data_IF_221549454093
#
_entry.id   IF_221549454093
#
_cell.length_a   1.000
_cell.length_b   1.000
_cell.length_c   1.000
_cell.angle_alpha   90.00
_cell.angle_beta   90.00
_cell.angle_gamma   90.00
#
_symmetry.space_group_name_H-M   'P 1'
#
loop_
_entity.id
_entity.type
_entity.pdbx_description
1 polymer ?
#
# COMPACT_ATOMS: atom_id res chain seq x y z
N UNK A 1 13.07 -6.65 27.23
CA UNK A 1 11.77 -5.62 27.65
C UNK A 1 11.00 -5.97 26.26
N UNK A 2 9.97 -6.22 25.94
CA UNK A 2 8.51 -6.91 24.95
C UNK A 2 8.07 -5.30 24.49
N UNK A 3 8.55 -5.61 22.78
CA UNK A 3 8.27 -4.26 22.32
C UNK A 3 6.72 -4.42 21.75
N UNK A 4 5.56 -4.16 22.74
CA UNK A 4 4.24 -3.58 22.40
C UNK A 4 3.64 -2.52 21.79
N UNK A 5 2.74 -2.81 21.05
CA UNK A 5 2.25 -1.47 19.80
C UNK A 5 2.47 -0.21 20.97
N UNK A 6 1.39 -0.67 21.81
CA UNK A 6 1.21 0.54 22.92
C UNK A 6 2.68 1.20 23.40
N UNK A 7 3.45 0.68 23.86
CA UNK A 7 4.65 1.34 24.52
C UNK A 7 5.45 2.13 23.39
N UNK A 8 5.59 1.57 22.07
CA UNK A 8 5.91 2.50 20.87
C UNK A 8 5.37 3.35 20.29
N UNK A 9 3.89 3.40 20.64
CA UNK A 9 3.17 5.04 20.42
C UNK A 9 3.17 5.55 21.51
N UNK A 10 2.89 5.21 22.26
CA UNK A 10 3.26 6.11 24.08
C UNK A 10 4.59 6.57 23.77
N UNK A 11 5.88 5.94 23.37
CA UNK A 11 7.56 6.87 23.27
C UNK A 11 7.21 8.28 22.39
N UNK A 12 6.74 7.35 21.03
CA UNK A 12 7.01 8.03 19.54
C UNK A 12 6.29 9.80 20.12
N UNK A 13 5.25 9.45 20.62
CA UNK A 13 4.41 10.42 20.99
C UNK A 13 5.08 11.59 21.68
N UNK A 14 5.60 10.73 23.39
CA UNK A 14 6.22 11.36 24.27
C UNK A 14 7.50 12.61 23.65
N UNK A 15 8.17 11.55 22.82
CA UNK A 15 9.76 12.26 22.31
C UNK A 15 9.51 12.85 20.75
N UNK A 16 8.18 13.08 20.46
CA UNK A 16 8.05 14.37 19.43
C UNK A 16 8.32 13.29 17.93
N UNK A 17 8.01 12.25 17.67
CA UNK A 17 8.44 11.61 16.43
C UNK A 17 7.12 11.91 16.01
N UNK A 18 6.04 11.46 16.55
CA UNK A 18 4.33 12.11 15.80
C UNK A 18 3.63 12.51 16.67
N UNK A 19 2.46 13.06 16.44
CA UNK A 19 1.09 13.57 17.01
C UNK A 19 -0.05 13.37 16.01
N UNK A 20 -1.21 12.98 16.74
CA UNK A 20 -2.36 12.94 16.59
C UNK A 20 -2.84 14.26 15.47
N UNK A 21 -2.90 14.09 13.89
CA UNK A 21 -3.39 15.18 13.35
C UNK A 21 -4.45 16.43 13.77
N UNK A 22 -4.51 17.46 14.04
CA UNK A 22 -5.38 18.43 14.12
C UNK A 22 -5.38 18.36 15.96
N UNK A 23 -4.64 17.83 16.96
CA UNK A 23 -5.32 17.30 18.22
C UNK A 23 -5.55 18.47 18.90
N UNK A 24 -5.38 19.39 18.36
CA UNK A 24 -6.64 20.84 18.92
C UNK A 24 -7.67 20.72 19.23
N UNK A 25 -8.58 20.39 17.76
CA UNK A 25 -9.26 20.41 17.24
C UNK A 25 -10.37 19.40 17.52
N UNK A 26 -9.86 17.99 18.61
CA UNK A 26 -10.08 16.91 18.47
C UNK A 26 -9.68 15.57 17.96
N UNK A 27 -9.08 16.31 16.83
CA UNK A 27 -7.97 15.13 15.64
C UNK A 27 -8.67 14.46 14.55
N UNK A 28 -8.03 14.17 13.75
CA UNK A 28 -8.76 13.12 13.05
C UNK A 28 -8.37 11.79 12.87
N UNK A 29 -9.16 10.85 12.94
CA UNK A 29 -8.93 9.18 13.10
C UNK A 29 -7.71 8.42 12.07
N UNK A 30 -6.89 8.30 12.39
CA UNK A 30 -5.28 7.69 11.80
C UNK A 30 -4.88 8.57 11.21
N UNK A 31 -5.03 10.11 11.50
CA UNK A 31 -4.38 11.37 10.85
C UNK A 31 -3.36 11.96 11.77
N UNK A 32 -1.57 11.07 11.50
CA UNK A 32 -0.49 11.92 12.44
C UNK A 32 0.15 12.72 11.23
N UNK A 33 0.93 13.43 12.18
CA UNK A 33 1.59 14.71 12.13
C UNK A 33 3.37 14.08 12.62
N UNK A 34 4.27 13.92 11.64
CA UNK A 34 5.26 13.99 12.26
C UNK A 34 6.42 15.21 12.78
N UNK A 35 6.34 14.57 14.00
CA UNK A 35 6.71 15.85 14.86
C UNK A 35 8.47 16.27 14.59
N UNK A 36 9.31 16.92 14.97
CA UNK A 36 10.28 17.11 15.25
C UNK A 36 11.32 16.46 14.84
N UNK A 37 11.46 15.11 15.68
CA UNK A 37 12.54 14.03 15.35
C UNK A 37 11.68 12.96 14.39
N UNK A 38 10.48 12.82 14.41
CA UNK A 38 9.85 11.91 12.93
C UNK A 38 10.10 12.91 11.76
N UNK A 39 9.94 13.84 11.33
CA UNK A 39 10.86 14.18 10.18
C UNK A 39 12.23 14.06 9.97
N UNK A 40 12.78 13.95 11.10
CA UNK A 40 14.56 14.01 10.66
C UNK A 40 14.40 12.49 10.29
N UNK A 41 14.09 11.54 11.09
CA UNK A 41 14.22 10.55 10.55
C UNK A 41 13.52 9.96 9.50
N UNK A 42 12.34 10.74 8.95
CA UNK A 42 11.64 10.23 7.66
C UNK A 42 12.42 10.69 6.70
N UNK A 43 13.00 11.71 6.69
CA UNK A 43 14.19 12.63 5.97
C UNK A 43 15.22 12.10 5.53
N UNK A 44 16.09 11.49 6.65
CA UNK A 44 17.29 10.34 6.47
C UNK A 44 16.76 9.30 6.22
N UNK A 45 15.51 8.34 6.06
CA UNK A 45 15.47 7.09 5.50
C UNK A 45 14.88 7.42 3.78
N UNK A 46 14.13 8.87 3.52
CA UNK A 46 14.22 9.15 2.35
C UNK A 46 15.34 9.52 1.36
N UNK A 47 16.41 10.19 2.31
CA UNK A 47 17.55 10.38 1.62
C UNK A 47 18.53 9.15 1.75
N UNK A 48 18.88 8.26 2.63
CA UNK A 48 19.33 6.93 1.98
C UNK A 48 18.88 6.42 1.04
N UNK A 49 17.37 5.95 1.00
CA UNK A 49 17.04 5.38 -0.27
C UNK A 49 17.26 6.23 -1.64
N UNK A 50 17.26 7.54 -1.73
CA UNK A 50 17.27 8.54 -2.82
C UNK A 50 18.93 8.23 -3.43
N UNK A 51 19.99 8.14 -2.24
CA UNK A 51 21.31 7.87 -2.34
C UNK A 51 20.94 6.47 -3.13
N UNK A 52 20.70 5.36 -2.33
CA UNK A 52 21.53 3.98 -2.86
C UNK A 52 20.70 3.85 -4.13
N UNK A 53 19.58 4.04 -4.58
CA UNK A 53 18.24 3.33 -5.53
C UNK A 53 18.44 4.43 -6.68
N UNK A 54 18.76 6.27 -6.35
CA UNK A 54 18.80 7.05 -7.57
C UNK A 54 20.39 7.34 -7.97
N UNK A 55 20.94 7.70 -6.85
CA UNK A 55 22.43 8.61 -7.15
C UNK A 55 23.36 7.49 -7.47
N UNK A 56 22.96 6.55 -6.34
CA UNK A 56 24.82 5.73 -6.68
C UNK A 56 24.32 4.34 -7.78
N UNK A 57 23.32 4.01 -8.20
CA UNK A 57 22.96 3.00 -8.85
C UNK A 57 22.95 3.65 -10.57
N UNK A 58 23.69 2.65 -11.43
CA UNK A 58 23.90 3.82 -12.80
C UNK A 58 23.05 3.57 -14.13
N UNK A 59 22.09 2.99 -13.51
CA UNK A 59 20.48 2.38 -14.28
C UNK A 59 19.65 3.50 -14.18
N UNK A 60 19.67 4.41 -13.12
CA UNK A 60 18.45 4.83 -12.83
C UNK A 60 18.91 6.26 -12.89
N UNK A 61 17.04 7.04 -12.76
CA UNK A 61 16.86 8.62 -12.79
C UNK A 61 15.58 8.68 -12.02
N UNK A 62 15.39 10.04 -11.35
CA UNK A 62 14.55 10.19 -10.35
C UNK A 62 13.80 11.75 -11.35
N UNK A 63 12.30 11.35 -10.52
CA UNK A 63 11.42 12.21 -11.00
C UNK A 63 10.60 12.71 -9.92
N UNK A 64 9.47 13.62 -10.02
CA UNK A 64 8.73 14.31 -9.15
C UNK A 64 7.68 14.64 -10.09
N UNK A 65 6.29 13.84 -9.87
CA UNK A 65 5.21 13.89 -10.45
C UNK A 65 3.76 14.47 -10.00
N UNK A 66 3.42 15.38 -10.47
CA UNK A 66 2.36 15.44 -9.56
C UNK A 66 1.31 14.70 -9.15
N UNK A 67 0.71 14.95 -7.89
CA UNK A 67 -0.49 14.47 -7.40
C UNK A 67 -1.61 14.53 -8.11
N UNK A 68 -1.91 15.76 -8.12
CA UNK A 68 -3.28 15.77 -9.33
C UNK A 68 -2.96 15.39 -10.91
N UNK A 69 -3.37 14.31 -11.62
CA UNK A 69 -3.23 13.68 -12.69
C UNK A 69 -4.30 14.04 -13.18
N UNK A 70 -4.68 13.89 -15.13
CA UNK A 70 -5.55 13.60 -15.91
C UNK A 70 -6.29 12.63 -15.49
N UNK A 71 -7.78 12.37 -15.28
CA UNK A 71 -8.49 11.33 -14.95
C UNK A 71 -8.23 10.54 -15.95
N UNK A 72 -8.00 10.36 -16.95
CA UNK A 72 -7.87 9.11 -18.11
C UNK A 72 -6.58 8.28 -17.40
N UNK A 73 -5.67 9.04 -16.70
CA UNK A 73 -4.64 8.29 -16.31
C UNK A 73 -5.30 6.78 -15.37
N UNK A 74 -6.49 7.34 -14.48
CA UNK A 74 -6.67 6.32 -13.45
C UNK A 74 -7.84 5.25 -14.48
N UNK A 75 -8.37 5.71 -15.68
CA UNK A 75 -8.89 4.92 -16.46
C UNK A 75 -8.44 3.82 -17.06
N UNK A 76 -7.40 4.73 -17.56
CA UNK A 76 -6.36 3.32 -18.33
C UNK A 76 -5.15 2.87 -17.17
N UNK A 77 -5.20 2.75 -16.02
CA UNK A 77 -4.52 1.92 -15.51
C UNK A 77 -5.48 0.94 -14.69
N UNK A 78 -6.49 1.43 -15.02
CA UNK A 78 -8.17 0.38 -13.76
C UNK A 78 -7.93 0.88 -12.70
N UNK A 79 -7.68 1.80 -12.10
CA UNK A 79 -7.86 2.32 -10.53
C UNK A 79 -9.67 2.79 -10.15
N UNK A 80 -9.94 3.34 -11.65
CA UNK A 80 -11.01 3.79 -11.06
C UNK A 80 -12.33 2.67 -11.52
N UNK A 81 -12.01 1.45 -12.21
CA UNK A 81 -13.11 0.54 -11.95
C UNK A 81 -12.52 -0.53 -11.23
N UNK A 82 -11.82 -0.81 -10.46
CA UNK A 82 -11.35 -2.21 -10.22
C UNK A 82 -10.73 -1.75 -8.48
N UNK A 83 -9.79 -0.83 -8.25
CA UNK A 83 -9.62 -0.26 -7.20
C UNK A 83 -10.58 0.19 -5.75
N UNK A 84 -11.12 -1.02 -5.44
CA UNK A 84 -12.32 -1.02 -4.70
C UNK A 84 -11.84 -2.18 -3.05
N UNK A 85 -12.50 -1.90 -2.16
CA UNK A 85 -13.07 -2.79 -1.27
C UNK A 85 -14.46 -2.92 -0.83
N UNK A 86 -14.34 -4.58 -1.14
CA UNK A 86 -15.84 -5.09 -0.72
C UNK A 86 -16.16 -5.08 0.66
N UNK A 87 -16.77 -4.00 1.01
CA UNK A 87 -17.41 -3.54 1.81
C UNK A 87 -19.04 -4.15 2.15
N UNK A 88 -19.40 -4.47 3.57
CA UNK A 88 -20.54 -4.78 4.31
C UNK A 88 -20.87 -4.28 5.50
N UNK A 89 -21.87 -3.93 6.25
CA UNK A 89 -22.24 -2.89 7.49
C UNK A 89 -23.18 -4.47 8.33
N UNK A 90 -22.48 -4.42 9.28
CA UNK A 90 -23.49 -5.32 10.30
C UNK A 90 -24.30 -4.53 10.43
N UNK A 91 -25.67 -4.98 10.44
CA UNK A 91 -27.55 -4.00 10.97
C UNK A 91 -27.63 -4.14 12.50
N UNK A 92 -27.05 -4.70 13.15
CA UNK A 92 -26.70 -5.03 14.73
C UNK A 92 -26.45 -3.75 15.58
N UNK A 93 -25.30 -3.62 15.09
CA UNK A 93 -24.19 -2.68 15.60
C UNK A 93 -23.54 -1.69 14.48
N UNK A 94 -24.03 -1.52 13.59
CA UNK A 94 -23.73 -0.52 12.23
C UNK A 94 -22.26 -0.42 12.04
N UNK A 95 -21.49 -1.24 12.58
CA UNK A 95 -20.27 -1.12 12.18
C UNK A 95 -19.56 -1.81 10.75
N UNK A 96 -18.60 -1.27 10.01
CA UNK A 96 -18.39 -1.43 8.55
C UNK A 96 -17.08 -2.47 8.76
N UNK A 97 -17.63 -3.34 7.86
CA UNK A 97 -16.08 -4.13 7.55
C UNK A 97 -15.70 -3.92 6.37
N UNK A 98 -14.60 -5.22 5.70
CA UNK A 98 -13.92 -5.72 4.61
C UNK A 98 -14.80 -6.66 4.79
N UNK A 99 -15.44 -7.34 3.55
CA UNK A 99 -15.80 -8.75 3.43
C UNK A 99 -14.56 -10.02 3.41
N UNK A 100 -14.04 -9.85 2.84
CA UNK A 100 -12.86 -10.23 2.43
C UNK A 100 -11.79 -10.66 3.71
N UNK A 101 -12.06 -9.58 4.48
CA UNK A 101 -10.74 -9.16 5.75
C UNK A 101 -11.79 -10.52 7.04
N UNK A 102 -13.24 -9.99 6.96
CA UNK A 102 -13.90 -11.24 7.82
C UNK A 102 -13.51 -12.72 7.44
N UNK A 103 -13.80 -12.96 6.07
CA UNK A 103 -13.83 -14.39 5.87
C UNK A 103 -12.34 -14.47 6.06
N UNK A 104 -10.93 -14.31 6.09
CA UNK A 104 -9.78 -14.73 6.31
C UNK A 104 -9.44 -14.98 7.69
N UNK A 105 -10.17 -13.56 8.56
CA UNK A 105 -9.89 -13.92 10.00
C UNK A 105 -11.26 -14.99 10.42
N UNK A 106 -11.74 -15.41 9.98
CA UNK A 106 -12.64 -16.49 10.36
C UNK A 106 -12.11 -17.72 10.35
N UNK A 107 -11.86 -18.00 8.69
CA UNK A 107 -11.31 -19.16 7.95
C UNK A 107 -9.89 -19.04 9.28
N UNK A 108 -9.09 -18.31 9.19
CA UNK A 108 -7.77 -18.67 10.21
C UNK A 108 -8.21 -19.51 11.61
N UNK A 109 -9.18 -18.64 12.37
CA UNK A 109 -9.62 -18.96 13.31
C UNK A 109 -10.35 -20.17 13.94
N UNK A 110 -10.78 -20.82 12.45
CA UNK A 110 -11.18 -22.28 12.63
C UNK A 110 -10.35 -22.92 11.99
N UNK A 111 -9.83 -22.60 11.59
CA UNK A 111 -8.78 -23.33 10.63
C UNK A 111 -9.37 -24.45 9.33
N UNK A 112 -9.87 -23.25 8.67
CA UNK A 112 -10.70 -23.38 7.23
C UNK A 112 -9.60 -23.45 6.23
N UNK A 113 -9.08 -24.29 5.68
CA UNK A 113 -8.40 -23.89 4.35
C UNK A 113 -9.27 -23.25 2.97
N UNK A 114 -8.76 -22.11 2.66
CA UNK A 114 -9.57 -21.54 1.82
C UNK A 114 -8.89 -21.51 0.66
N UNK A 115 -9.75 -22.37 -0.50
CA UNK A 115 -9.57 -22.74 -2.03
C UNK A 115 -8.64 -21.70 -2.45
N UNK A 116 -8.46 -20.62 -2.65
CA UNK A 116 -7.70 -19.54 -2.99
C UNK A 116 -7.70 -18.28 -1.87
N UNK A 117 -6.97 -17.33 -2.34
CA UNK A 117 -6.56 -16.19 -1.70
C UNK A 117 -8.31 -15.24 -2.26
N UNK A 118 -8.80 -14.71 -1.05
CA UNK A 118 -10.19 -14.20 -0.51
C UNK A 118 -10.27 -12.79 -1.75
N UNK A 119 -9.09 -12.05 -1.92
CA UNK A 119 -9.28 -10.73 -2.81
C UNK A 119 -9.54 -11.15 -4.15
N UNK A 120 -9.92 -12.34 -4.96
CA UNK A 120 -9.82 -13.06 -6.10
C UNK A 120 -11.57 -13.45 -6.17
N UNK A 121 -12.53 -13.45 -5.14
CA UNK A 121 -13.48 -13.68 -5.25
C UNK A 121 -14.85 -13.20 -5.25
N UNK A 122 -15.84 -13.63 -6.03
CA UNK A 122 -16.41 -12.70 -6.56
C UNK A 122 -17.51 -12.46 -4.87
N UNK A 123 -18.54 -11.11 -5.41
CA UNK A 123 -19.06 -10.87 -4.01
C UNK A 123 -20.07 -11.88 -3.81
N UNK A 124 -20.55 -12.69 -4.74
CA UNK A 124 -21.74 -13.61 -4.45
C UNK A 124 -21.13 -14.79 -3.87
N UNK A 125 -19.71 -15.03 -4.09
CA UNK A 125 -18.74 -16.23 -3.33
C UNK A 125 -18.55 -15.38 -1.92
N UNK A 126 -18.23 -14.41 -1.32
CA UNK A 126 -18.06 -13.90 -0.34
C UNK A 126 -18.73 -14.09 0.34
N UNK A 127 -20.54 -13.92 -0.03
CA UNK A 127 -21.68 -13.84 0.28
C UNK A 127 -22.16 -15.21 0.91
N UNK A 128 -21.76 -15.79 0.02
CA UNK A 128 -22.04 -17.42 -0.10
C UNK A 128 -21.32 -17.74 1.60
N UNK A 129 -20.07 -17.84 1.39
CA UNK A 129 -19.23 -18.09 2.51
C UNK A 129 -20.03 -17.65 3.98
N UNK A 130 -19.66 -16.33 3.95
CA UNK A 130 -20.36 -15.91 5.23
C UNK A 130 -21.63 -16.21 5.55
N UNK A 131 -22.88 -15.98 4.73
CA UNK A 131 -23.74 -17.00 5.28
C UNK A 131 -24.11 -18.52 5.67
N UNK A 132 -22.96 -19.21 4.43
CA UNK A 132 -23.09 -20.95 4.96
C UNK A 132 -22.16 -20.79 5.95
N UNK A 133 -21.39 -20.19 6.77
CA UNK A 133 -20.21 -20.55 7.84
C UNK A 133 -21.09 -19.79 8.84
N UNK A 134 -22.23 -18.86 9.03
CA UNK A 134 -22.48 -18.21 9.80
C UNK A 134 -21.97 -16.98 10.82
N UNK A 135 -20.57 -16.26 9.95
CA UNK A 135 -19.66 -15.49 10.16
C UNK A 135 -19.97 -14.73 11.09
N UNK A 136 -19.40 -14.47 12.44
CA UNK A 136 -20.46 -13.78 13.09
C UNK A 136 -19.79 -12.22 12.78
N UNK A 137 -20.42 -11.32 13.60
CA UNK A 137 -19.04 -9.92 13.12
C UNK A 137 -18.49 -9.72 14.42
N UNK A 138 -17.62 -9.33 14.14
CA UNK A 138 -16.28 -9.18 14.92
C UNK A 138 -16.80 -8.43 16.14
N UNK A 139 -17.70 -7.11 15.99
CA UNK A 139 -17.74 -6.29 17.09
C UNK A 139 -18.73 -6.89 18.27
N UNK A 140 -19.88 -7.44 17.85
CA UNK A 140 -21.23 -7.78 18.74
C UNK A 140 -21.72 -9.31 18.34
N UNK A 141 -21.07 -9.93 17.77
CA UNK A 141 -21.34 -11.64 17.72
C UNK A 141 -22.33 -11.84 16.67
N UNK A 142 -23.20 -11.47 16.29
CA UNK A 142 -24.50 -11.47 15.85
C UNK A 142 -24.20 -11.68 13.95
N UNK A 143 -25.03 -12.53 13.70
CA UNK A 143 -24.89 -12.88 11.77
C UNK A 143 -26.27 -11.87 11.33
N UNK A 144 -25.94 -11.00 11.10
CA UNK A 144 -27.13 -10.02 10.39
C UNK A 144 -25.99 -9.05 9.44
N UNK A 145 -25.38 -9.47 8.24
CA UNK A 145 -24.65 -8.27 7.62
C UNK A 145 -25.68 -7.58 6.24
N UNK A 146 -25.51 -6.36 5.76
CA UNK A 146 -25.73 -5.78 4.32
C UNK A 146 -24.99 -6.56 3.48
N UNK A 147 -25.96 -6.56 2.13
CA UNK A 147 -25.12 -6.95 0.66
C UNK A 147 -23.61 -5.95 0.87
N UNK A 148 -22.41 -7.11 -0.01
CA UNK A 148 -21.76 -6.55 -0.23
C UNK A 148 -21.49 -5.70 -1.27
N UNK A 149 -20.92 -4.34 -1.04
CA UNK A 149 -20.56 -3.31 -2.02
C UNK A 149 -18.95 -2.70 -2.52
N UNK A 150 -18.86 -2.77 -3.48
CA UNK A 150 -17.76 -1.70 -4.05
C UNK A 150 -17.59 -0.73 -3.63
N UNK A 151 -16.54 -0.83 -2.56
CA UNK A 151 -16.12 1.20 -2.39
C UNK A 151 -14.52 1.38 -2.55
N UNK A 152 -14.80 2.47 -3.63
CA UNK A 152 -13.44 3.13 -4.66
C UNK A 152 -12.61 3.62 -3.64
N UNK A 153 -11.30 3.08 -3.47
CA UNK A 153 -10.07 4.09 -2.62
C UNK A 153 -9.81 5.10 -3.12
N UNK A 154 -10.03 5.17 -4.41
CA UNK A 154 -9.29 7.31 -4.78
C UNK A 154 -10.50 8.11 -4.37
N UNK A 155 -9.57 8.83 -3.39
CA UNK A 155 -9.83 10.34 -3.00
C UNK A 155 -10.33 11.02 -4.13
N UNK A 156 -11.64 11.52 -4.24
CA UNK A 156 -12.06 12.52 -5.34
C UNK A 156 -12.32 13.36 -4.56
N UNK A 157 -12.12 14.58 -5.58
CA UNK A 157 -11.99 16.08 -5.33
C UNK A 157 -12.37 16.85 -6.88
N UNK A 158 -12.32 18.12 -6.66
CA UNK A 158 -12.56 18.81 -7.96
C UNK A 158 -11.64 19.94 -8.34
N UNK A 159 -11.43 20.64 -9.45
CA UNK A 159 -10.38 21.29 -10.07
C UNK A 159 -11.16 22.46 -10.44
N UNK A 160 -11.42 23.94 -9.99
CA UNK A 160 -11.86 24.75 -10.79
C UNK A 160 -13.53 25.08 -9.71
N UNK A 161 -14.40 26.03 -9.66
CA UNK A 161 -15.31 26.22 -9.20
C UNK A 161 -16.73 26.00 -8.67
N UNK A 162 -17.11 24.26 -9.73
CA UNK A 162 -18.41 23.24 -9.85
C UNK A 162 -17.87 22.10 -9.80
N UNK A 163 -18.63 21.54 -8.95
CA UNK A 163 -18.78 20.50 -8.47
C UNK A 163 -19.12 19.06 -9.58
N UNK A 164 -18.59 19.22 -10.18
CA UNK A 164 -19.48 18.57 -11.70
C UNK A 164 -18.29 17.56 -11.86
N UNK A 165 -18.85 16.73 -12.90
CA UNK A 165 -17.86 15.51 -13.76
C UNK A 165 -16.91 15.71 -14.38
N UNK A 166 -17.37 17.06 -15.03
CA UNK A 166 -15.79 17.34 -16.03
C UNK A 166 -14.55 17.90 -15.03
N UNK A 167 -15.11 18.84 -13.87
CA UNK A 167 -14.21 19.33 -13.60
C UNK A 167 -13.48 18.02 -11.96
N UNK A 168 -14.10 16.78 -11.79
CA UNK A 168 -13.23 15.60 -10.97
C UNK A 168 -11.96 15.40 -11.22
N UNK A 169 -11.28 15.64 -10.48
CA UNK A 169 -9.99 15.31 -9.91
C UNK A 169 -9.87 14.22 -8.86
N UNK A 170 -8.74 13.44 -9.05
CA UNK A 170 -8.56 12.14 -7.63
C UNK A 170 -6.89 12.91 -7.25
N UNK A 171 -6.98 12.18 -6.08
CA UNK A 171 -5.44 12.14 -6.03
C UNK A 171 -5.06 11.15 -5.69
N UNK A 172 -3.52 10.77 -6.31
CA UNK A 172 -3.29 9.97 -6.92
C UNK A 172 -3.23 8.85 -5.26
N UNK A 173 -3.63 7.41 -5.89
CA UNK A 173 -3.37 6.24 -4.62
C UNK A 173 -2.09 5.33 -4.82
N UNK A 174 -1.38 5.66 -5.64
CA UNK A 174 0.59 5.66 -5.55
C UNK A 174 1.14 6.07 -6.80
N UNK A 175 1.97 5.99 -6.86
CA UNK A 175 3.27 7.45 -7.55
C UNK A 175 3.47 6.22 -8.58
N UNK A 176 3.13 5.10 -9.13
CA UNK A 176 4.11 4.36 -10.05
C UNK A 176 2.84 5.25 -11.72
N UNK A 177 1.79 5.37 -11.73
CA UNK A 177 1.26 6.03 -12.77
C UNK A 177 1.99 7.73 -13.16
N UNK A 178 2.72 7.76 -12.43
CA UNK A 178 3.51 9.26 -12.65
C UNK A 178 4.64 8.82 -12.83
N UNK A 179 5.52 7.66 -13.14
CA UNK A 179 6.52 7.16 -14.00
C UNK A 179 5.99 6.54 -15.06
N UNK A 180 5.47 5.99 -14.99
CA UNK A 180 4.42 5.14 -16.40
C UNK A 180 4.33 6.77 -17.41
N UNK A 181 3.73 7.45 -17.46
CA UNK A 181 3.09 8.37 -18.42
C UNK A 181 4.66 9.10 -18.42
N UNK A 182 5.41 9.58 -17.93
CA UNK A 182 6.55 10.12 -18.16
C UNK A 182 7.91 9.20 -18.53
N UNK A 183 7.64 8.35 -18.66
CA UNK A 183 8.56 6.94 -19.37
C UNK A 183 9.38 7.57 -20.84
N UNK A 184 8.52 7.95 -21.60
CA UNK A 184 8.81 8.53 -22.98
C UNK A 184 10.18 10.05 -22.94
N UNK A 185 9.57 11.02 -21.93
CA UNK A 185 9.44 12.02 -21.55
C UNK A 185 11.33 11.90 -20.87
N UNK A 186 11.28 11.24 -19.80
CA UNK A 186 12.48 10.49 -18.95
C UNK A 186 13.50 10.09 -20.09
N UNK A 187 13.46 9.07 -20.89
CA UNK A 187 13.80 8.17 -21.76
C UNK A 187 14.36 9.11 -22.61
N UNK A 188 13.97 10.33 -23.30
CA UNK A 188 14.35 11.04 -24.17
C UNK A 188 15.34 12.08 -24.18
N UNK A 189 14.78 12.73 -22.39
CA UNK A 189 15.99 13.99 -21.96
C UNK A 189 17.10 13.33 -21.36
N UNK A 190 16.93 12.14 -21.04
CA UNK A 190 17.81 11.56 -19.93
C UNK A 190 19.31 10.61 -21.21
N UNK A 191 18.50 10.32 -22.25
CA UNK A 191 18.75 9.61 -23.52
C UNK A 191 19.25 7.83 -23.01
N UNK A 192 18.63 7.62 -21.97
CA UNK A 192 18.51 5.84 -21.21
C UNK A 192 17.98 5.47 -22.32
N UNK A 193 18.49 3.88 -22.46
CA UNK A 193 18.22 2.71 -23.33
C UNK A 193 18.00 1.95 -22.06
N UNK A 194 17.14 0.98 -22.00
CA UNK A 194 16.90 -0.25 -21.73
C UNK A 194 17.95 -1.21 -21.09
N UNK A 195 18.10 -1.76 -20.07
CA UNK A 195 17.49 -1.29 -18.94
C UNK A 195 18.26 -0.10 -18.12
N UNK A 196 16.71 0.60 -17.96
CA UNK A 196 17.22 1.44 -16.43
C UNK A 196 15.46 1.78 -15.57
N UNK A 197 15.54 2.06 -14.68
CA UNK A 197 14.98 2.46 -13.64
C UNK A 197 14.74 3.64 -13.75
N UNK A 198 13.15 4.57 -13.19
CA UNK A 198 12.73 5.69 -13.04
C UNK A 198 12.23 5.30 -11.43
N UNK A 199 12.44 6.46 -10.85
CA UNK A 199 12.33 6.26 -8.85
C UNK A 199 11.65 7.88 -8.68
N UNK A 200 11.04 7.62 -7.58
CA UNK A 200 10.29 8.57 -7.18
C UNK A 200 10.01 8.65 -5.80
N UNK A 201 10.18 9.74 -5.17
CA UNK A 201 9.36 9.74 -4.05
C UNK A 201 8.09 10.98 -3.66
N UNK A 202 7.15 10.20 -2.80
CA UNK A 202 5.58 11.45 -3.03
C UNK A 202 4.79 10.76 -2.33
N UNK A 203 3.95 11.49 -1.95
CA UNK A 203 2.45 11.40 -1.29
C UNK A 203 1.69 10.38 -2.05
N UNK A 204 0.98 9.76 -1.62
CA UNK A 204 0.16 8.99 -1.92
C UNK A 204 -1.25 8.89 -0.58
N UNK A 205 -2.48 8.54 -1.79
CA UNK A 205 -3.94 8.82 -1.09
C UNK A 205 -4.70 7.71 -1.10
N UNK A 206 -5.03 6.73 -0.22
CA UNK A 206 -6.10 6.04 -0.33
C UNK A 206 -6.98 5.95 0.66
N UNK A 207 -8.62 6.41 0.67
CA UNK A 207 -9.55 5.89 1.31
C UNK A 207 -9.59 5.02 2.38
N UNK A 208 -9.01 4.61 2.36
CA UNK A 208 -8.60 3.22 3.77
C UNK A 208 -9.90 3.36 4.71
N UNK A 209 -10.98 1.95 4.37
CA UNK A 209 -11.86 1.72 5.26
C UNK A 209 -11.40 1.79 6.85
N UNK A 210 -10.76 0.36 6.60
CA UNK A 210 -10.00 0.16 7.90
C UNK A 210 -8.44 0.05 8.28
N UNK A 211 -8.36 1.99 8.70
CA UNK A 211 -6.79 2.14 8.78
C UNK A 211 -6.66 1.97 10.07
N UNK A 212 -5.07 1.80 10.39
CA UNK A 212 -4.76 0.99 11.72
C UNK A 212 -3.37 0.91 11.97
N UNK A 213 -3.10 0.06 12.98
CA UNK A 213 -1.68 -0.37 13.17
C UNK A 213 -0.71 1.30 13.21
N UNK A 214 -1.47 2.31 14.19
CA UNK A 214 -0.68 3.23 14.18
C UNK A 214 -0.06 4.04 13.28
N UNK A 215 1.10 4.48 12.44
CA UNK A 215 1.12 4.49 11.07
C UNK A 215 1.49 3.83 10.42
N UNK A 216 1.30 2.66 10.50
CA UNK A 216 1.31 1.61 9.19
C UNK A 216 0.47 1.50 8.17
N UNK A 217 -0.67 1.81 8.55
CA UNK A 217 -2.26 2.25 7.30
C UNK A 217 -2.84 2.90 7.68
N UNK A 218 -2.22 4.42 7.00
CA UNK A 218 -2.83 5.62 6.93
C UNK A 218 -3.43 6.08 5.42
N UNK A 219 -4.45 7.41 5.98
CA UNK A 219 -4.86 7.35 4.38
C UNK A 219 -4.22 8.41 3.72
N UNK A 220 -3.52 8.85 4.36
CA UNK A 220 -2.21 9.75 3.91
C UNK A 220 -0.90 9.19 4.28
N UNK A 221 0.06 9.20 3.02
CA UNK A 221 1.38 8.53 3.36
C UNK A 221 2.20 8.49 2.13
N UNK A 222 3.60 8.73 2.59
CA UNK A 222 4.44 8.37 1.67
C UNK A 222 4.79 7.35 1.07
N UNK A 223 5.38 7.31 -0.52
CA UNK A 223 6.19 6.20 -1.05
C UNK A 223 7.23 6.41 -1.85
N UNK A 224 8.35 5.81 -1.55
CA UNK A 224 9.94 5.67 -2.81
C UNK A 224 9.21 4.07 -3.45
N UNK A 225 8.91 4.64 -4.54
CA UNK A 225 9.12 3.78 -5.56
C UNK A 225 10.17 3.67 -6.95
N UNK A 226 10.25 2.79 -7.65
CA UNK A 226 10.98 3.15 -8.43
C UNK A 226 10.51 1.47 -9.55
N UNK A 227 10.23 2.11 -10.69
CA UNK A 227 9.61 1.72 -11.57
C UNK A 227 11.19 1.12 -12.63
N UNK A 228 11.82 -0.37 -12.93
CA UNK A 228 12.44 -0.37 -13.59
C UNK A 228 12.39 -0.86 -15.25
N UNK A 229 12.87 -1.07 -16.14
CA UNK A 229 12.04 -1.56 -17.42
C UNK A 229 13.55 -2.12 -18.11
N UNK A 230 13.41 -2.98 -18.61
CA UNK A 230 14.34 -4.06 -19.05
C UNK A 230 14.06 -5.03 -20.80
N UNK A 231 14.66 -5.41 -20.78
CA UNK A 231 14.53 -5.81 -21.94
C UNK A 231 13.89 -7.04 -21.71
N UNK A 232 12.59 -7.69 -22.84
CA UNK A 232 12.10 -8.86 -22.82
C UNK A 232 12.47 -10.14 -22.62
N UNK A 233 12.02 -10.71 -21.83
CA UNK A 233 13.08 -12.25 -21.02
C UNK A 233 14.43 -12.04 -20.66
N UNK A 234 14.60 -10.97 -19.97
CA UNK A 234 15.51 -10.82 -18.83
C UNK A 234 15.05 -10.29 -17.10
N UNK A 235 13.46 -9.87 -17.49
CA UNK A 235 12.72 -9.48 -16.19
C UNK A 235 13.25 -10.61 -14.95
N UNK A 236 13.07 -11.90 -14.83
CA UNK A 236 13.72 -12.95 -13.83
C UNK A 236 15.36 -12.53 -13.29
N UNK A 237 15.83 -12.27 -14.46
CA UNK A 237 17.28 -11.95 -13.82
C UNK A 237 17.22 -10.66 -13.36
N UNK A 238 17.06 -9.32 -13.37
CA UNK A 238 16.60 -8.15 -13.19
C UNK A 238 15.61 -8.55 -11.36
N UNK A 239 14.94 -8.96 -11.75
CA UNK A 239 13.90 -9.72 -10.52
C UNK A 239 14.68 -9.93 -9.59
N UNK A 240 15.67 -11.05 -9.22
CA UNK A 240 16.40 -12.02 -8.75
C UNK A 240 17.99 -10.62 -8.10
N UNK A 241 18.20 -9.56 -9.38
CA UNK A 241 19.22 -8.66 -8.66
C UNK A 241 18.56 -7.76 -7.55
N UNK A 242 17.09 -7.08 -7.57
CA UNK A 242 16.50 -6.41 -7.42
C UNK A 242 16.34 -6.50 -5.68
N UNK A 243 15.31 -8.37 -5.92
CA UNK A 243 15.94 -8.77 -4.86
C UNK A 243 16.81 -8.70 -3.94
N UNK A 244 17.67 -9.03 -4.14
CA UNK A 244 19.25 -8.95 -3.06
C UNK A 244 19.62 -7.60 -3.24
N UNK A 245 19.46 -6.27 -3.90
CA UNK A 245 19.57 -5.05 -3.74
C UNK A 245 18.69 -4.64 -2.54
N UNK A 246 17.44 -4.56 -2.38
CA UNK A 246 17.03 -4.54 -1.59
C UNK A 246 17.02 -4.78 -0.33
N UNK A 247 16.86 -6.56 -0.03
CA UNK A 247 17.51 -7.02 1.11
C UNK A 247 19.01 -5.98 1.68
N UNK A 248 20.17 -6.41 0.91
CA UNK A 248 20.85 -5.40 1.41
C UNK A 248 20.92 -4.63 1.94
N UNK A 249 20.39 -3.25 1.28
CA UNK A 249 19.74 -1.94 1.43
C UNK A 249 18.74 -1.83 2.82
N UNK A 250 18.11 -3.05 3.28
CA UNK A 250 17.25 -2.97 4.31
C UNK A 250 18.36 -3.43 5.65
N UNK A 251 19.40 -4.39 5.61
CA UNK A 251 20.13 -4.96 6.47
C UNK A 251 21.50 -3.66 6.97
N UNK A 252 21.38 -3.05 5.56
CA UNK A 252 22.63 -2.11 5.52
C UNK A 252 22.00 -0.73 6.62
N UNK A 253 20.53 -0.48 6.57
CA UNK A 253 20.45 0.21 7.44
C UNK A 253 19.75 -0.02 9.11
N UNK A 254 20.23 -1.70 9.20
CA UNK A 254 20.46 -1.91 10.65
C UNK A 254 18.91 -2.85 11.06
N UNK A 255 18.59 -3.23 10.13
CA UNK A 255 17.21 -4.21 10.56
C UNK A 255 18.15 -5.59 10.26
N UNK A 256 17.91 -6.08 11.41
CA UNK A 256 17.69 -7.52 11.75
C UNK A 256 17.48 -8.70 10.95
N UNK A 257 18.46 -9.24 10.30
CA UNK A 257 17.71 -10.75 9.32
C UNK A 257 16.96 -11.37 10.30
N UNK A 258 16.62 -11.49 11.96
CA UNK A 258 15.79 -12.82 12.11
C UNK A 258 14.66 -11.93 12.52
N UNK A 259 14.54 -10.55 11.86
CA UNK A 259 13.39 -9.44 11.78
C UNK A 259 12.79 -9.29 10.89
N UNK A 260 13.35 -9.63 9.66
CA UNK A 260 13.06 -9.24 8.17
C UNK A 260 13.06 -10.77 7.69
N UNK A 261 11.99 -11.16 6.52
CA UNK A 261 12.31 -11.84 5.74
C UNK A 261 11.35 -11.74 4.64
N UNK A 262 11.86 -12.40 3.67
CA UNK A 262 10.71 -12.82 2.49
C UNK A 262 10.10 -13.55 1.95
N UNK A 263 9.02 -13.20 1.50
CA UNK A 263 7.94 -14.21 1.08
C UNK A 263 7.27 -13.62 -0.66
N UNK A 264 7.93 -14.72 -0.88
CA UNK A 264 7.49 -14.91 -2.24
C UNK A 264 6.11 -15.50 -2.73
N UNK A 265 5.29 -14.96 -3.89
CA UNK A 265 3.97 -15.51 -4.03
C UNK A 265 3.93 -16.28 -4.87
N UNK A 266 2.74 -17.44 -4.06
CA UNK A 266 2.40 -18.33 -5.41
C UNK A 266 1.60 -18.27 -6.47
N UNK A 267 1.93 -19.06 -7.46
CA UNK A 267 1.48 -18.61 -8.91
C UNK A 267 -0.07 -18.31 -8.48
N UNK A 268 -0.55 -18.47 -7.35
CA UNK A 268 -2.50 -18.03 -7.53
C UNK A 268 -2.65 -16.75 -7.11
N UNK A 269 -1.50 -16.08 -6.13
CA UNK A 269 -1.83 -14.80 -5.54
C UNK A 269 -1.13 -14.03 -6.60
N UNK A 270 -0.03 -14.05 -7.76
CA UNK A 270 0.39 -12.95 -8.36
C UNK A 270 -0.56 -12.52 -9.17
N UNK A 271 -0.78 -11.18 -9.20
CA UNK A 271 -1.14 -10.40 -10.52
C UNK A 271 -1.29 -10.86 -11.77
N UNK A 272 -2.37 -10.64 -12.66
CA UNK A 272 -2.24 -11.14 -14.07
C UNK A 272 -1.35 -10.24 -14.88
N UNK A 273 -0.51 -9.33 -14.60
CA UNK A 273 0.39 -9.09 -15.42
C UNK A 273 1.82 -9.15 -14.10
N UNK A 274 1.97 -10.16 -13.34
CA UNK A 274 3.36 -10.33 -12.76
C UNK A 274 3.47 -11.92 -13.34
N UNK A 275 5.07 -12.09 -12.98
CA UNK A 275 5.66 -13.59 -13.26
C UNK A 275 5.83 -14.08 -12.07
N UNK A 276 6.70 -13.02 -11.36
CA UNK A 276 7.07 -13.08 -10.22
C UNK A 276 6.69 -12.07 -8.85
N UNK A 277 6.59 -12.12 -7.78
CA UNK A 277 5.98 -11.23 -6.75
C UNK A 277 6.86 -11.67 -5.55
N UNK A 278 8.16 -10.55 -4.68
CA UNK A 278 8.24 -11.01 -3.19
C UNK A 278 8.00 -9.72 -2.76
N UNK A 279 7.40 -10.37 -0.88
CA UNK A 279 7.35 -8.92 -0.09
C UNK A 279 8.74 -8.87 0.32
N UNK A 280 9.13 -7.85 1.36
CA UNK A 280 10.38 -7.75 2.45
C UNK A 280 9.10 -8.05 3.27
N UNK A 281 9.06 -8.60 4.62
CA UNK A 281 7.98 -8.32 5.63
C UNK A 281 9.25 -8.14 6.74
N UNK A 282 8.77 -7.45 8.07
CA UNK A 282 9.70 -7.12 9.17
C UNK A 282 8.39 -7.48 10.28
N UNK A 283 8.79 -8.21 11.11
CA UNK A 283 8.31 -8.07 12.33
C UNK A 283 8.14 -7.54 13.45
N UNK A 284 6.80 -6.61 13.33
CA UNK A 284 6.21 -5.94 14.15
C UNK A 284 5.43 -6.35 14.96
N UNK A 285 5.50 -5.99 16.06
CA UNK A 285 4.41 -6.22 17.05
C UNK A 285 3.22 -6.69 17.18
N UNK A 286 2.99 -6.31 15.98
CA UNK A 286 1.54 -7.45 15.49
C UNK A 286 1.77 -8.12 14.41
N UNK A 287 2.35 -8.66 14.17
CA UNK A 287 2.94 -9.56 13.59
C UNK A 287 4.05 -8.96 12.21
N UNK A 288 4.23 -10.55 10.80
CA UNK A 288 4.50 -9.60 9.77
C UNK A 288 3.88 -8.71 9.40
N UNK A 289 4.39 -7.59 9.05
CA UNK A 289 4.13 -6.63 7.89
C UNK A 289 4.64 -6.44 6.93
N UNK A 290 4.26 -6.34 5.34
CA UNK A 290 4.92 -5.52 4.37
C UNK A 290 5.94 -4.20 4.73
N UNK A 291 7.21 -4.35 4.41
CA UNK A 291 7.88 -3.42 4.21
C UNK A 291 8.41 -2.62 2.56
N UNK A 292 8.24 -3.55 1.77
CA UNK A 292 8.51 -3.27 0.75
C UNK A 292 7.65 -4.26 -0.16
N UNK A 293 7.27 -4.20 -1.14
CA UNK A 293 6.38 -5.50 -1.93
C UNK A 293 7.46 -5.02 -3.55
N UNK A 294 7.30 -6.11 -4.43
CA UNK A 294 7.56 -5.89 -5.63
C UNK A 294 6.50 -7.09 -6.89
N UNK A 295 6.88 -6.40 -7.47
CA UNK A 295 5.98 -7.17 -8.85
C UNK A 295 6.86 -7.04 -10.08
N UNK A 296 6.85 -8.59 -10.44
CA UNK A 296 7.30 -8.17 -11.86
C UNK A 296 6.18 -8.15 -13.46
N UNK A 297 6.24 -7.13 -14.15
CA UNK A 297 5.49 -6.79 -15.55
C UNK A 297 6.69 -7.80 -16.51
#
# INVERSE_FOLDING_TARGET
>A
MEKTMDKIIALAKARGFVYPGSEIYGGLANTWDYGNLGVELKNNVKKAWWQKFIQENPYNVGVDCAILMNPQTWIASGHLGSFSDPLMDCKECHERFRADKIIEDFASEKGIELKSSVDGWSKEEMKEFIDSNNVPCPTCGKHNFTDIREFNLMFKTFQGVTEDAKNTVYLRPETAQGIFVNFKNVQRTSRKKVPFGIGQIGKSFRNEITPGNFTFRTREFEQMELEFFCEPGTDLEWFSYWKNYCYNWLTGLGLKEEELRTRDHSPEELAFYSNATTDFEFMFPFGWGEQIGRAHV
#
